data_IF_094633537293
#
_entry.id   IF_094633537293
#
_cell.length_a   1.000
_cell.length_b   1.000
_cell.length_c   1.000
_cell.angle_alpha   90.00
_cell.angle_beta   90.00
_cell.angle_gamma   90.00
#
_symmetry.space_group_name_H-M   'P 1'
#
loop_
_entity.id
_entity.type
_entity.pdbx_description
1 polymer ?
#
# COMPACT_ATOMS: atom_id res chain seq x y z
N UNK A 1 37.84 18.42 34.32
CA UNK A 1 37.93 19.30 34.80
C UNK A 1 38.13 21.04 33.92
N UNK A 2 37.73 22.18 34.14
CA UNK A 2 38.26 23.30 33.51
C UNK A 2 38.93 23.95 34.38
N UNK A 3 39.85 24.02 34.44
CA UNK A 3 41.32 24.97 35.31
C UNK A 3 41.04 26.40 34.41
N UNK A 4 40.83 27.44 35.47
CA UNK A 4 40.47 29.03 35.03
C UNK A 4 41.76 29.42 36.05
N UNK A 5 42.52 28.81 36.42
CA UNK A 5 43.37 29.50 37.16
C UNK A 5 44.74 30.54 36.21
N UNK A 6 44.71 30.55 34.52
CA UNK A 6 45.21 30.96 33.53
C UNK A 6 45.10 32.48 33.26
N UNK A 7 44.03 32.96 33.41
CA UNK A 7 43.86 33.93 32.83
C UNK A 7 43.84 35.09 34.10
N UNK A 8 45.26 35.89 32.76
CA UNK A 8 45.92 36.87 33.99
C UNK A 8 46.05 38.31 33.28
N UNK A 9 45.10 38.53 31.95
CA UNK A 9 45.05 39.76 31.28
C UNK A 9 43.58 39.70 30.28
N UNK A 10 43.08 40.77 30.05
CA UNK A 10 42.04 41.13 29.23
C UNK A 10 41.72 39.93 27.79
N UNK A 11 42.66 39.97 27.65
CA UNK A 11 43.41 39.37 26.32
C UNK A 11 42.81 38.02 25.89
N UNK A 12 43.64 37.27 27.00
CA UNK A 12 43.20 36.15 27.42
C UNK A 12 42.08 35.70 27.69
N UNK A 13 40.96 36.73 28.59
CA UNK A 13 39.91 36.07 28.95
C UNK A 13 39.14 36.37 27.65
N UNK A 14 39.35 37.59 26.61
CA UNK A 14 38.36 37.37 25.48
C UNK A 14 38.58 36.39 24.47
N UNK A 15 39.91 35.95 24.37
CA UNK A 15 40.36 34.67 23.73
C UNK A 15 39.66 33.28 24.07
N UNK A 16 39.55 33.24 25.19
CA UNK A 16 38.95 31.86 26.27
C UNK A 16 37.67 32.41 26.18
N UNK A 17 36.92 33.36 26.19
CA UNK A 17 35.52 34.05 26.00
C UNK A 17 35.00 32.95 24.00
N UNK A 18 36.01 33.39 23.37
CA UNK A 18 35.66 33.38 21.83
C UNK A 18 36.31 31.72 21.72
N UNK A 19 36.91 30.87 22.44
CA UNK A 19 36.96 29.58 22.27
C UNK A 19 35.98 28.99 23.16
N UNK A 20 35.42 29.11 24.25
CA UNK A 20 34.24 28.43 24.75
C UNK A 20 33.20 28.51 24.16
N UNK A 21 32.87 30.07 23.02
CA UNK A 21 31.80 29.94 22.27
C UNK A 21 32.22 29.30 21.00
N UNK A 22 32.64 28.99 20.38
CA UNK A 22 33.28 27.59 19.22
C UNK A 22 32.75 26.46 19.80
N UNK A 23 33.46 26.18 21.17
CA UNK A 23 33.18 24.47 21.58
C UNK A 23 31.65 24.51 22.43
N UNK A 24 31.34 25.89 22.62
CA UNK A 24 29.22 25.25 22.77
C UNK A 24 28.49 25.39 21.41
N UNK A 25 29.21 25.99 20.39
CA UNK A 25 28.55 25.38 19.21
C UNK A 25 28.64 24.29 18.24
N UNK A 26 30.04 23.90 18.40
CA UNK A 26 30.88 22.92 17.81
C UNK A 26 29.88 21.49 18.57
N UNK A 27 30.07 21.52 20.10
CA UNK A 27 29.00 20.46 20.75
C UNK A 27 27.55 20.50 20.49
N UNK A 28 26.49 21.93 20.20
CA UNK A 28 25.70 22.00 20.06
C UNK A 28 25.26 21.31 18.75
N UNK A 29 26.38 21.58 17.85
CA UNK A 29 25.84 21.01 16.02
C UNK A 29 26.61 19.32 16.45
N UNK A 30 27.15 19.34 16.72
CA UNK A 30 27.13 17.18 17.20
C UNK A 30 26.33 16.94 17.80
N UNK A 31 25.37 17.47 19.15
CA UNK A 31 24.15 17.33 19.38
C UNK A 31 22.91 17.02 18.55
N UNK A 32 22.82 18.44 18.06
CA UNK A 32 21.91 18.32 16.48
C UNK A 32 21.72 17.22 15.88
N UNK A 33 23.31 16.65 15.30
CA UNK A 33 23.46 15.94 14.62
C UNK A 33 23.45 14.01 15.05
N UNK A 34 24.01 13.99 16.24
CA UNK A 34 23.48 12.66 16.54
C UNK A 34 21.82 12.19 16.59
N UNK A 35 20.89 13.70 17.68
CA UNK A 35 19.97 13.45 17.84
C UNK A 35 18.58 13.05 16.53
N UNK A 36 19.21 13.73 15.13
CA UNK A 36 19.17 13.63 14.23
C UNK A 36 18.81 12.43 13.89
N UNK A 37 20.10 11.33 13.77
CA UNK A 37 21.01 10.15 13.58
C UNK A 37 19.86 9.31 14.13
N UNK A 38 19.77 9.09 15.08
CA UNK A 38 19.26 8.87 16.35
C UNK A 38 18.13 8.86 16.09
N UNK A 39 17.04 10.04 15.64
CA UNK A 39 15.38 9.90 15.21
C UNK A 39 15.49 8.95 14.35
N UNK A 40 16.39 9.11 13.10
CA UNK A 40 16.26 8.43 11.86
C UNK A 40 16.21 6.70 12.26
N UNK A 41 16.41 6.37 13.13
CA UNK A 41 16.11 4.86 13.14
C UNK A 41 14.92 4.62 13.67
N UNK A 42 14.09 5.39 14.35
CA UNK A 42 12.91 5.05 14.68
C UNK A 42 11.90 5.18 13.47
N UNK A 43 11.98 6.04 12.47
CA UNK A 43 11.37 6.02 11.26
C UNK A 43 11.19 4.82 10.86
N UNK A 44 9.56 4.72 10.28
CA UNK A 44 9.33 3.75 9.74
C UNK A 44 10.15 2.72 8.81
N UNK A 45 10.74 3.34 7.46
CA UNK A 45 11.52 3.06 7.10
C UNK A 45 13.01 2.47 6.98
N UNK A 46 13.36 2.84 8.58
CA UNK A 46 14.66 2.35 8.96
C UNK A 46 13.88 1.09 9.72
N UNK A 47 12.93 1.33 10.69
CA UNK A 47 12.25 0.13 11.10
C UNK A 47 11.78 -1.22 9.99
N UNK A 48 11.67 -0.74 9.33
CA UNK A 48 11.01 -1.83 7.88
C UNK A 48 12.76 -2.58 7.45
N UNK A 49 13.35 -1.72 7.35
CA UNK A 49 14.60 -1.99 7.08
C UNK A 49 15.50 -3.22 7.90
N UNK A 50 15.44 -2.78 9.16
CA UNK A 50 15.85 -3.50 10.51
C UNK A 50 15.07 -4.82 10.57
N UNK A 51 13.93 -5.02 9.97
CA UNK A 51 13.06 -5.81 10.11
C UNK A 51 12.87 -6.94 9.10
N UNK A 52 12.40 -6.42 7.99
CA UNK A 52 12.87 -6.85 6.20
C UNK A 52 13.78 -7.11 5.76
N UNK A 53 15.10 -7.26 6.95
CA UNK A 53 15.92 -7.97 6.17
C UNK A 53 15.99 -9.80 5.84
N UNK A 54 15.98 -10.27 4.90
CA UNK A 54 15.90 -11.43 4.11
C UNK A 54 16.29 -12.95 5.64
N UNK A 55 17.19 -12.70 6.56
CA UNK A 55 17.45 -13.56 7.16
C UNK A 55 16.75 -13.24 8.81
N UNK A 56 16.19 -11.95 8.38
CA UNK A 56 15.36 -11.70 10.13
C UNK A 56 13.86 -12.09 9.43
N UNK A 57 13.45 -12.21 8.58
CA UNK A 57 12.24 -12.41 7.42
C UNK A 57 12.11 -13.99 7.54
N UNK A 58 12.92 -14.78 7.26
CA UNK A 58 13.02 -16.25 7.18
C UNK A 58 12.71 -17.09 8.47
N UNK A 59 13.78 -16.01 9.70
CA UNK A 59 13.41 -16.89 11.02
C UNK A 59 12.34 -16.47 11.65
N UNK A 60 11.23 -15.20 11.18
CA UNK A 60 10.16 -14.87 11.76
C UNK A 60 9.51 -15.88 10.87
N UNK A 61 9.13 -15.61 9.63
CA UNK A 61 8.43 -16.96 9.00
C UNK A 61 8.56 -18.60 9.19
N UNK A 62 9.95 -19.10 9.72
CA UNK A 62 9.65 -20.47 9.91
C UNK A 62 8.86 -20.28 11.69
N UNK A 63 9.21 -19.29 12.33
CA UNK A 63 8.57 -19.38 13.70
C UNK A 63 6.53 -18.86 13.56
N UNK A 64 6.62 -18.01 12.74
CA UNK A 64 5.08 -17.49 12.64
C UNK A 64 3.99 -17.79 11.33
N UNK A 65 4.50 -18.60 10.39
CA UNK A 65 4.26 -19.00 9.44
C UNK A 65 3.57 -18.00 8.23
N UNK A 66 4.30 -16.77 8.17
CA UNK A 66 3.60 -15.56 7.39
C UNK A 66 3.98 -15.37 6.30
N UNK A 67 4.56 -16.41 5.52
CA UNK A 67 4.65 -16.81 3.78
C UNK A 67 3.41 -17.41 3.84
N UNK A 68 3.04 -18.29 4.77
CA UNK A 68 1.87 -19.29 4.40
C UNK A 68 0.51 -18.53 4.43
N UNK A 69 0.89 -17.63 5.41
CA UNK A 69 -0.63 -16.38 5.73
C UNK A 69 -0.56 -15.51 4.90
N UNK A 70 0.26 -14.63 4.29
CA UNK A 70 0.30 -13.93 3.10
C UNK A 70 0.18 -14.18 1.92
N UNK A 71 0.74 -15.69 1.63
CA UNK A 71 0.65 -16.22 -0.09
C UNK A 71 -1.53 -16.58 0.24
N UNK A 72 -1.78 -17.16 1.48
CA UNK A 72 -3.32 -17.29 1.47
C UNK A 72 -3.93 -16.23 1.38
N UNK A 73 -3.75 -14.85 1.47
CA UNK A 73 -4.27 -13.91 1.42
C UNK A 73 -3.96 -13.39 -0.02
N UNK A 74 -2.75 -13.05 -0.47
CA UNK A 74 -2.15 -12.31 -1.62
C UNK A 74 -2.87 -13.32 -2.96
N UNK A 75 -2.17 -14.89 -2.81
CA UNK A 75 -2.70 -16.02 -3.90
C UNK A 75 -4.47 -15.19 -4.19
N UNK A 76 -5.82 -15.45 -3.36
CA UNK A 76 -6.42 -14.87 -4.01
C UNK A 76 -7.59 -13.61 -4.59
N UNK A 77 -5.83 -12.68 -4.06
CA UNK A 77 -5.81 -11.34 -5.05
C UNK A 77 -5.44 -11.22 -6.15
N UNK A 78 -4.59 -12.31 -6.05
CA UNK A 78 -3.70 -12.13 -7.50
C UNK A 78 -4.56 -12.55 -8.57
N UNK A 79 -5.20 -14.01 -8.20
CA UNK A 79 -6.26 -15.13 -8.69
C UNK A 79 -7.04 -14.24 -9.07
N UNK A 80 -7.77 -13.16 -8.35
CA UNK A 80 -8.72 -12.37 -8.66
C UNK A 80 -8.23 -10.97 -9.78
N UNK A 81 -7.41 -10.81 -9.96
CA UNK A 81 -7.21 -9.96 -10.81
C UNK A 81 -6.22 -10.40 -12.11
N UNK A 82 -5.65 -11.72 -12.50
CA UNK A 82 -5.13 -12.60 -13.26
C UNK A 82 -6.09 -13.43 -14.01
N UNK A 83 -6.56 -14.65 -13.20
CA UNK A 83 -7.41 -15.89 -13.54
C UNK A 83 -9.16 -15.04 -14.07
N UNK A 84 -9.44 -14.14 -13.02
CA UNK A 84 -10.99 -13.60 -13.19
C UNK A 84 -10.64 -12.16 -13.32
N UNK A 85 -10.39 -11.72 -14.18
CA UNK A 85 -10.22 -10.55 -14.49
C UNK A 85 -11.47 -10.55 -15.53
N UNK A 86 -12.80 -9.31 -14.68
CA UNK A 86 -13.83 -8.98 -15.12
C UNK A 86 -15.20 -9.49 -14.79
N UNK A 87 -15.17 -10.85 -13.84
CA UNK A 87 -15.99 -11.52 -13.34
C UNK A 87 -16.03 -11.17 -12.12
N UNK A 88 -17.65 -10.59 -11.90
CA UNK A 88 -17.91 -10.03 -11.06
C UNK A 88 -17.98 -10.39 -9.25
N UNK A 89 -18.19 -10.47 -8.41
CA UNK A 89 -17.99 -10.42 -6.78
C UNK A 89 -19.13 -11.46 -6.93
N UNK A 90 -20.32 -11.58 -7.72
CA UNK A 90 -21.50 -12.17 -7.76
C UNK A 90 -21.11 -13.89 -7.86
N UNK A 91 -20.44 -13.94 -9.28
CA UNK A 91 -19.69 -14.85 -9.76
C UNK A 91 -18.66 -16.10 -9.17
N UNK A 92 -17.91 -15.10 -8.01
CA UNK A 92 -17.20 -15.80 -7.67
C UNK A 92 -17.78 -16.06 -6.64
N UNK A 93 -18.71 -15.73 -5.41
CA UNK A 93 -19.59 -16.43 -4.76
C UNK A 93 -20.16 -17.37 -5.11
N UNK A 94 -20.83 -17.44 -6.30
CA UNK A 94 -21.83 -18.65 -6.76
C UNK A 94 -20.81 -19.81 -6.90
N UNK A 95 -19.43 -19.56 -7.67
CA UNK A 95 -18.56 -20.61 -8.32
C UNK A 95 -18.39 -21.13 -6.77
N UNK A 96 -17.86 -19.85 -5.67
CA UNK A 96 -17.50 -20.52 -3.94
C UNK A 96 -18.37 -21.51 -3.66
N UNK A 97 -19.86 -20.98 -3.62
CA UNK A 97 -20.50 -21.80 -3.18
C UNK A 97 -21.10 -22.87 -3.66
N UNK A 98 -21.25 -22.98 -5.30
CA UNK A 98 -21.32 -24.28 -5.65
C UNK A 98 -19.99 -25.64 -5.86
N UNK A 99 -19.15 -24.82 -6.07
CA UNK A 99 -17.94 -25.81 -5.36
C UNK A 99 -17.82 -26.17 -3.83
N UNK A 100 -17.78 -25.52 -2.82
CA UNK A 100 -18.35 -25.77 -1.43
C UNK A 100 -19.47 -26.91 -1.15
N UNK A 101 -20.15 -26.76 -1.73
CA UNK A 101 -21.49 -27.64 -1.58
C UNK A 101 -21.92 -28.82 -2.68
N UNK A 102 -21.21 -28.68 -3.35
CA UNK A 102 -21.89 -29.83 -5.06
C UNK A 102 -20.93 -30.44 -5.30
N UNK A 103 -19.55 -30.48 -4.59
CA UNK A 103 -17.92 -31.70 -5.33
C UNK A 103 -18.49 -33.05 -4.57
N UNK A 104 -19.66 -33.08 -4.55
CA UNK A 104 -19.99 -34.78 -4.24
C UNK A 104 -20.36 -35.76 -5.02
N UNK A 105 -21.42 -34.58 -6.00
CA UNK A 105 -22.74 -35.84 -6.47
C UNK A 105 -23.30 -34.56 -7.83
N UNK A 106 -22.07 -34.34 -9.02
CA UNK A 106 -22.79 -33.59 -10.32
C UNK A 106 -22.21 -34.69 -11.53
N UNK A 107 -23.11 -35.52 -12.30
CA UNK A 107 -23.17 -35.89 -13.69
C UNK A 107 -22.93 -35.14 -14.91
N UNK A 108 -21.85 -35.21 -15.57
CA UNK A 108 -21.53 -34.15 -16.04
C UNK A 108 -23.14 -33.74 -16.93
N UNK A 109 -24.05 -34.15 -17.38
CA UNK A 109 -25.01 -34.00 -17.57
C UNK A 109 -25.70 -32.44 -17.26
N UNK A 110 -25.41 -32.11 -15.75
CA UNK A 110 -25.87 -31.18 -14.86
C UNK A 110 -24.95 -30.11 -15.05
N UNK A 111 -23.81 -30.12 -15.10
CA UNK A 111 -22.67 -29.17 -15.42
C UNK A 111 -23.09 -28.53 -16.52
N UNK A 112 -23.32 -29.30 -17.36
CA UNK A 112 -23.37 -28.90 -19.19
C UNK A 112 -25.06 -28.30 -19.14
N UNK A 113 -26.17 -28.78 -18.41
CA UNK A 113 -27.25 -27.50 -18.17
C UNK A 113 -26.87 -26.33 -17.51
N UNK A 114 -26.15 -26.41 -16.24
CA UNK A 114 -25.71 -24.80 -15.88
C UNK A 114 -24.74 -24.22 -17.09
N UNK A 115 -23.98 -24.61 -17.31
CA UNK A 115 -23.25 -24.46 -18.65
C UNK A 115 -23.95 -23.42 -19.35
N UNK A 116 -24.77 -23.99 -20.11
CA UNK A 116 -25.70 -23.66 -20.98
C UNK A 116 -26.58 -22.13 -20.83
N UNK A 117 -27.03 -22.75 -19.54
CA UNK A 117 -27.95 -21.40 -18.45
C UNK A 117 -27.27 -20.45 -18.34
N UNK A 118 -25.54 -20.27 -17.70
CA UNK A 118 -24.88 -19.87 -17.85
C UNK A 118 -24.64 -18.76 -19.10
N UNK A 119 -24.42 -19.77 -19.95
CA UNK A 119 -23.69 -18.55 -21.35
C UNK A 119 -25.41 -18.20 -21.81
N UNK A 120 -26.24 -18.43 -21.86
CA UNK A 120 -27.63 -17.61 -22.00
C UNK A 120 -27.45 -16.36 -21.28
N UNK A 121 -27.09 -16.09 -20.30
CA UNK A 121 -27.05 -15.27 -19.10
C UNK A 121 -26.10 -13.86 -19.63
N UNK A 122 -25.07 -15.08 -20.19
CA UNK A 122 -23.47 -13.84 -20.47
C UNK A 122 -23.53 -13.84 -21.68
N UNK A 123 -24.16 -14.21 -22.35
CA UNK A 123 -24.46 -14.09 -24.10
C UNK A 123 -24.70 -12.51 -24.89
N UNK A 124 -25.55 -11.98 -23.99
CA UNK A 124 -26.03 -10.45 -24.48
C UNK A 124 -24.99 -9.29 -24.16
N UNK A 125 -23.41 -9.66 -25.16
CA UNK A 125 -22.72 -8.18 -25.18
C UNK A 125 -23.79 -7.41 -26.00
N UNK A 126 -24.56 -6.91 -25.45
CA UNK A 126 -25.28 -5.66 -26.06
C UNK A 126 -24.13 -4.49 -27.06
N UNK A 127 -24.13 -4.07 -27.99
CA UNK A 127 -23.15 -3.59 -28.38
C UNK A 127 -23.55 -1.78 -27.86
N UNK A 128 -22.32 -1.05 -27.77
CA UNK A 128 -22.40 -0.53 -27.63
C UNK A 128 -23.15 0.94 -28.38
N UNK A 129 -24.47 1.15 -28.01
CA UNK A 129 -25.21 2.21 -28.79
C UNK A 129 -24.48 3.54 -28.26
N UNK A 130 -23.99 3.46 -29.71
CA UNK A 130 -23.67 4.93 -30.65
C UNK A 130 -24.46 5.70 -29.78
N UNK A 131 -24.10 6.90 -29.35
CA UNK A 131 -24.83 7.97 -28.63
C UNK A 131 -25.38 8.72 -29.80
N UNK A 132 -26.95 8.67 -29.73
CA UNK A 132 -27.65 9.24 -30.30
C UNK A 132 -27.62 10.72 -29.77
N UNK A 133 -27.49 11.41 -31.54
CA UNK A 133 -27.35 13.08 -31.05
C UNK A 133 -29.11 13.70 -30.95
N UNK A 134 -28.87 14.70 -30.33
CA UNK A 134 -30.49 14.53 -29.47
C UNK A 134 -30.89 15.91 -30.26
N UNK A 135 -31.47 15.58 -31.16
CA UNK A 135 -31.60 17.19 -31.62
C UNK A 135 -32.83 18.14 -31.23
N UNK A 136 -32.42 18.81 -30.17
CA UNK A 136 -33.00 19.81 -29.51
C UNK A 136 -33.90 20.84 -30.04
N UNK A 137 -35.01 20.23 -30.85
CA UNK A 137 -36.37 21.03 -31.31
C UNK A 137 -36.33 22.18 -30.94
N UNK A 138 -36.59 23.14 -31.73
CA UNK A 138 -36.62 24.95 -31.09
C UNK A 138 -37.91 24.87 -30.62
N UNK A 139 -38.25 25.60 -29.07
CA UNK A 139 -39.06 25.62 -28.31
C UNK A 139 -40.13 26.50 -28.99
N UNK A 140 -41.15 25.78 -28.95
CA UNK A 140 -42.30 26.60 -29.71
C UNK A 140 -42.41 28.10 -29.44
N UNK A 141 -42.23 28.43 -28.70
CA UNK A 141 -41.81 30.26 -28.02
C UNK A 141 -41.14 31.06 -28.32
N UNK A 142 -40.53 31.07 -29.44
CA UNK A 142 -39.40 31.90 -30.35
C UNK A 142 -39.55 32.48 -31.68
N UNK A 143 -40.84 32.43 -31.90
CA UNK A 143 -41.33 32.74 -33.12
C UNK A 143 -43.34 33.57 -32.31
N UNK A 144 -42.54 34.83 -31.55
CA UNK A 144 -43.95 35.39 -31.39
C UNK A 144 -42.84 36.79 -30.78
N UNK A 145 -43.28 37.68 -31.35
CA UNK A 145 -42.67 39.19 -31.90
C UNK A 145 -41.46 39.49 -32.26
#
# INVERSE_FOLDING_TARGET
MRSYKNISNLEALQAKKLELKVEYTLKQNLLVADTKTFAKQFTFGALIKKYATPGNLFKADDKLNISGTAMSLLLPMVMNKTLFRGAGFLTKAAVGLVSGKVGKSLDAEHLSAIYNSVKGWFGTRKDKKAKKFIDYGIPPDSETY
#
